data_IF_272976749135
#
_entry.id   IF_272976749135
#
_cell.length_a   1.000
_cell.length_b   1.000
_cell.length_c   1.000
_cell.angle_alpha   90.00
_cell.angle_beta   90.00
_cell.angle_gamma   90.00
#
_symmetry.space_group_name_H-M   'P 1'
#
loop_
_entity.id
_entity.type
_entity.pdbx_description
1 polymer ?
#
# COMPACT_ATOMS: atom_id res chain seq x y z
N UNK A 1 4.55 -10.01 2.56
CA UNK A 1 5.29 -10.97 2.84
C UNK A 1 6.04 -10.49 4.01
N UNK A 2 7.35 -9.99 3.68
CA UNK A 2 8.13 -10.01 4.54
C UNK A 2 9.37 -10.52 5.85
N UNK A 3 10.34 -10.21 5.58
CA UNK A 3 11.09 -10.20 6.75
C UNK A 3 10.66 -10.16 7.86
N UNK A 4 10.28 -10.47 9.03
CA UNK A 4 10.21 -10.21 10.39
C UNK A 4 10.82 -8.96 10.48
N UNK A 5 10.27 -8.05 11.27
CA UNK A 5 11.29 -7.04 11.66
C UNK A 5 12.80 -6.73 11.18
N UNK A 6 12.10 -6.95 10.02
CA UNK A 6 13.48 -6.41 8.91
C UNK A 6 13.71 -4.72 8.81
N UNK A 7 12.79 -4.02 8.67
CA UNK A 7 12.37 -2.90 8.59
C UNK A 7 12.80 -1.94 9.93
N UNK A 8 12.26 -2.68 11.01
CA UNK A 8 12.90 -2.26 12.01
C UNK A 8 14.36 -2.29 12.93
N UNK A 9 14.72 -3.28 12.39
CA UNK A 9 16.04 -3.12 12.57
C UNK A 9 17.21 -2.52 11.51
N UNK A 10 16.83 -2.46 10.58
CA UNK A 10 17.38 -1.45 9.47
C UNK A 10 17.00 0.13 9.73
N UNK A 11 16.39 0.55 10.57
CA UNK A 11 15.49 1.69 10.84
C UNK A 11 16.36 2.24 12.09
N UNK A 12 16.57 0.78 13.26
CA UNK A 12 17.50 1.11 14.31
C UNK A 12 19.17 0.75 13.88
N UNK A 13 19.32 0.48 12.53
CA UNK A 13 20.95 0.47 12.67
C UNK A 13 21.51 1.38 11.77
N UNK A 14 20.57 2.13 10.83
CA UNK A 14 20.74 3.37 10.25
C UNK A 14 19.72 4.33 10.05
N UNK A 15 19.59 5.05 11.51
CA UNK A 15 18.12 6.03 11.97
C UNK A 15 18.39 6.79 10.50
N UNK A 16 19.24 7.46 10.16
CA UNK A 16 19.89 8.72 9.10
C UNK A 16 18.88 8.22 7.84
N UNK A 17 18.80 6.95 7.62
CA UNK A 17 17.55 6.81 6.32
C UNK A 17 16.60 7.24 6.31
N UNK A 18 15.93 7.71 7.50
CA UNK A 18 14.75 8.25 7.98
C UNK A 18 14.51 9.58 8.38
N UNK A 19 13.05 10.00 7.65
CA UNK A 19 12.29 11.38 8.05
C UNK A 19 11.04 11.18 8.45
N UNK A 20 10.28 12.18 9.15
CA UNK A 20 8.89 12.21 9.73
C UNK A 20 7.92 13.49 8.41
N UNK A 21 6.92 12.58 7.80
CA UNK A 21 6.63 13.75 6.95
C UNK A 21 5.39 14.13 7.89
N UNK A 22 4.92 15.28 8.30
CA UNK A 22 4.21 16.34 8.97
C UNK A 22 3.67 17.47 7.89
N UNK A 23 3.01 18.16 8.56
CA UNK A 23 2.73 19.35 8.12
C UNK A 23 3.54 20.79 7.73
N UNK A 24 4.11 20.86 6.06
CA UNK A 24 5.28 21.64 6.23
C UNK A 24 6.68 21.32 6.16
N UNK A 25 7.03 19.48 5.98
CA UNK A 25 7.98 19.29 6.14
C UNK A 25 8.18 19.19 4.64
N UNK A 26 9.41 19.80 4.43
CA UNK A 26 10.10 19.73 3.06
C UNK A 26 10.92 18.41 2.62
N UNK A 27 10.48 17.87 1.56
CA UNK A 27 10.92 16.62 1.28
C UNK A 27 10.90 16.40 -0.67
N UNK A 28 12.11 15.67 -0.85
CA UNK A 28 12.48 16.24 -2.68
C UNK A 28 10.94 16.03 -3.21
N UNK A 29 11.26 16.47 -5.01
CA UNK A 29 9.68 16.10 -5.38
C UNK A 29 10.23 14.87 -5.97
N UNK A 30 8.99 14.39 -6.13
CA UNK A 30 9.11 12.72 -6.69
C UNK A 30 8.57 13.09 -8.58
N UNK A 31 9.09 12.40 -9.07
CA UNK A 31 9.09 12.08 -10.43
C UNK A 31 7.52 10.94 -10.75
N UNK A 32 7.68 9.65 -10.24
CA UNK A 32 7.01 8.76 -10.15
C UNK A 32 6.38 8.39 -8.77
N UNK A 33 5.23 7.66 -8.52
CA UNK A 33 4.35 7.54 -7.40
C UNK A 33 3.89 5.97 -7.69
N UNK A 34 4.70 4.77 -7.01
CA UNK A 34 3.92 3.98 -7.37
C UNK A 34 3.42 3.36 -5.95
N UNK A 35 1.88 2.62 -6.44
CA UNK A 35 1.01 2.55 -4.62
C UNK A 35 1.00 0.87 -5.13
N UNK A 36 1.21 0.34 -3.82
CA UNK A 36 1.37 -1.70 -3.73
C UNK A 36 -0.06 -1.20 -2.88
N UNK A 37 -1.64 -1.29 -4.24
CA UNK A 37 -2.97 -1.46 -3.38
C UNK A 37 -3.45 -1.98 -2.19
N UNK A 38 -2.43 -3.35 -2.37
CA UNK A 38 -3.07 -4.16 -1.38
C UNK A 38 -2.34 -3.89 0.21
N UNK A 39 -1.01 -3.11 0.06
CA UNK A 39 -1.35 -2.49 1.37
C UNK A 39 -2.05 -1.16 1.83
N UNK A 40 -3.00 -0.92 0.86
CA UNK A 40 -4.16 0.50 1.10
C UNK A 40 -5.09 -0.60 1.29
N UNK A 41 -5.76 -1.44 0.57
CA UNK A 41 -7.14 -2.37 0.20
C UNK A 41 -7.61 -3.03 1.92
N UNK A 42 -6.10 -3.47 2.19
CA UNK A 42 -6.26 -4.27 3.40
C UNK A 42 -6.66 -3.50 4.98
N UNK A 43 -5.80 -2.48 4.76
CA UNK A 43 -6.61 -1.50 6.06
C UNK A 43 -7.78 -0.75 5.95
N UNK A 44 -7.53 0.07 4.56
CA UNK A 44 -9.31 0.45 4.52
C UNK A 44 -10.16 -0.47 4.46
N UNK A 45 -10.72 -1.67 4.47
CA UNK A 45 -11.61 -3.00 5.03
C UNK A 45 -11.76 -3.26 6.00
N UNK A 46 -11.19 -3.81 6.34
CA UNK A 46 -10.43 -4.32 8.23
C UNK A 46 -9.40 -4.50 8.83
N UNK A 47 -9.29 -3.27 9.50
CA UNK A 47 -8.82 -3.26 10.38
C UNK A 47 -7.54 -4.11 11.39
N UNK A 48 -6.83 -4.04 12.12
CA UNK A 48 -6.06 -5.48 12.46
C UNK A 48 -6.67 -5.94 13.21
N UNK A 49 -8.10 -5.11 14.37
CA UNK A 49 -8.19 -5.33 15.49
C UNK A 49 -9.47 -7.05 15.87
N UNK A 50 -9.78 -7.42 14.88
CA UNK A 50 -9.74 -8.79 14.83
C UNK A 50 -11.98 -8.56 14.89
N UNK A 51 -11.97 -7.75 15.21
CA UNK A 51 -13.36 -7.21 14.89
C UNK A 51 -14.28 -7.79 13.88
N UNK A 52 -15.68 -7.52 13.99
CA UNK A 52 -16.85 -7.89 13.16
C UNK A 52 -16.91 -6.66 12.34
N UNK A 53 -15.83 -6.38 11.19
CA UNK A 53 -16.38 -5.12 10.05
C UNK A 53 -17.99 -5.05 9.86
N UNK A 54 -18.17 -3.39 10.02
CA UNK A 54 -19.78 -3.13 10.06
C UNK A 54 -19.43 -2.21 8.42
N UNK A 55 -18.69 -1.79 7.99
CA UNK A 55 -18.43 -1.43 6.91
C UNK A 55 -19.23 -1.69 5.55
N UNK A 56 -19.88 -0.92 5.00
CA UNK A 56 -20.65 -1.45 3.81
C UNK A 56 -18.94 -1.12 2.84
N UNK A 57 -19.45 -2.12 1.56
CA UNK A 57 -18.57 -2.14 0.57
C UNK A 57 -18.06 -0.68 -0.12
N UNK A 58 -19.28 -0.46 0.13
CA UNK A 58 -19.27 1.66 -0.67
C UNK A 58 -18.27 2.53 0.07
N UNK A 59 -18.78 2.19 1.64
CA UNK A 59 -17.50 2.09 2.51
C UNK A 59 -16.00 2.33 2.54
N UNK A 60 -16.13 1.49 2.32
CA UNK A 60 -14.28 0.38 1.91
C UNK A 60 -14.06 1.48 0.84
N UNK A 61 -14.58 1.51 -0.52
CA UNK A 61 -14.18 1.40 -1.47
C UNK A 61 -14.04 3.57 -1.44
N UNK A 62 -15.00 4.09 -0.86
CA UNK A 62 -14.98 6.09 -0.32
C UNK A 62 -13.61 5.64 0.64
N UNK A 63 -13.38 5.08 1.15
CA UNK A 63 -11.70 5.05 2.22
C UNK A 63 -10.60 4.48 1.14
N UNK A 64 -10.69 3.17 0.78
CA UNK A 64 -9.41 3.61 -0.10
C UNK A 64 -9.43 4.46 -1.42
N UNK A 65 -10.43 5.15 -2.00
CA UNK A 65 -9.83 6.67 -2.99
C UNK A 65 -9.42 7.48 -2.06
N UNK A 66 -9.86 7.83 -1.20
CA UNK A 66 -9.60 8.99 0.08
C UNK A 66 -7.91 8.51 0.28
N UNK A 67 -7.80 7.80 0.48
CA UNK A 67 -6.10 7.16 1.19
C UNK A 67 -5.75 7.22 -0.12
N UNK A 68 -5.84 7.07 -1.45
CA UNK A 68 -5.27 7.73 -2.35
C UNK A 68 -5.06 8.78 -2.88
N UNK A 69 -5.98 9.60 -2.75
CA UNK A 69 -5.98 11.04 -3.00
C UNK A 69 -5.19 11.73 -2.03
N UNK A 70 -5.14 11.51 -1.03
CA UNK A 70 -4.24 11.86 0.27
C UNK A 70 -2.42 11.42 -0.18
N UNK A 71 -1.93 9.90 -0.32
CA UNK A 71 -0.82 9.97 -1.03
C UNK A 71 -0.66 10.60 -2.19
N UNK A 72 -1.58 11.19 -3.13
CA UNK A 72 -1.21 11.76 -4.15
C UNK A 72 -1.12 13.29 -4.10
N UNK A 73 -2.03 13.73 -3.09
CA UNK A 73 -1.98 15.21 -2.70
C UNK A 73 -0.20 15.28 -1.55
N UNK A 74 0.06 14.08 -1.04
CA UNK A 74 1.46 14.23 -0.27
C UNK A 74 2.36 14.38 -1.38
N UNK A 75 2.87 13.06 -1.99
CA UNK A 75 4.02 13.25 -2.89
C UNK A 75 3.76 13.96 -4.08
N UNK A 76 2.50 14.28 -4.60
CA UNK A 76 2.60 15.21 -6.21
C UNK A 76 3.25 14.67 -7.45
N UNK A 77 3.37 13.61 -7.48
CA UNK A 77 4.15 12.81 -8.76
C UNK A 77 4.12 14.24 -9.75
N UNK A 78 5.44 14.23 -10.09
CA UNK A 78 5.32 15.10 -11.24
C UNK A 78 5.46 14.61 -13.13
N UNK A 79 5.48 13.33 -13.19
CA UNK A 79 5.58 12.50 -14.21
C UNK A 79 4.32 11.23 -14.29
N UNK A 80 4.29 10.23 -13.20
CA UNK A 80 3.66 8.60 -13.30
C UNK A 80 2.96 8.80 -11.87
N UNK A 81 1.75 8.47 -12.33
CA UNK A 81 1.18 7.59 -10.85
C UNK A 81 0.91 5.97 -11.24
N UNK A 82 1.43 5.24 -10.38
CA UNK A 82 1.22 3.54 -10.67
C UNK A 82 0.53 2.92 -9.88
N UNK A 83 -0.54 2.80 -10.24
CA UNK A 83 -1.62 2.03 -8.84
C UNK A 83 -1.74 0.38 -9.50
N UNK A 84 -0.63 -0.41 -8.66
CA UNK A 84 -0.85 -1.88 -9.08
C UNK A 84 -1.61 -2.77 -7.80
N UNK A 85 -2.95 -3.14 -8.28
CA UNK A 85 -3.54 -4.16 -7.88
C UNK A 85 -2.93 -5.82 -7.57
N UNK A 86 -2.60 -6.77 -6.59
CA UNK A 86 -2.92 -8.07 -6.54
C UNK A 86 -3.46 -8.65 -7.97
N UNK A 87 -2.57 -9.48 -8.88
CA UNK A 87 -3.08 -10.26 -9.64
C UNK A 87 -3.10 -11.66 -9.24
N UNK A 88 -3.41 -12.81 -10.25
CA UNK A 88 -2.98 -14.25 -10.13
C UNK A 88 -1.23 -14.08 -9.60
N UNK A 89 -0.87 -14.72 -8.79
CA UNK A 89 0.43 -14.74 -7.90
C UNK A 89 1.27 -15.99 -8.79
N UNK A 90 2.43 -15.99 -8.59
CA UNK A 90 3.40 -17.35 -8.50
C UNK A 90 2.77 -18.28 -7.93
N UNK A 91 2.90 -19.79 -7.94
CA UNK A 91 3.20 -20.93 -7.52
C UNK A 91 3.60 -20.80 -5.50
N UNK A 92 4.69 -20.09 -5.68
CA UNK A 92 4.93 -20.04 -4.34
C UNK A 92 4.36 -19.00 -3.67
N UNK A 93 3.91 -18.08 -3.67
CA UNK A 93 3.28 -17.34 -3.33
C UNK A 93 1.92 -17.38 -3.25
N UNK A 94 1.25 -18.73 -3.86
CA UNK A 94 -0.06 -18.99 -4.04
C UNK A 94 0.12 -20.26 -2.46
N UNK A 95 0.90 -20.63 -1.93
CA UNK A 95 0.96 -21.86 -0.96
C UNK A 95 0.92 -20.66 0.24
N UNK A 96 1.83 -19.76 0.48
CA UNK A 96 1.64 -18.46 1.64
C UNK A 96 0.69 -18.16 1.66
N UNK A 97 0.00 -17.18 0.53
CA UNK A 97 -1.61 -16.72 0.07
C UNK A 97 -2.76 -18.36 1.10
N UNK A 98 -2.38 -18.83 0.56
CA UNK A 98 -3.70 -20.36 0.95
C UNK A 98 -3.79 -20.55 2.35
N UNK A 99 -2.28 -20.60 3.32
CA UNK A 99 -1.76 -20.84 4.42
C UNK A 99 -2.67 -19.29 5.30
N UNK A 100 -2.36 -17.96 4.79
CA UNK A 100 -2.85 -17.19 5.35
C UNK A 100 -4.42 -17.01 5.56
N UNK A 101 -5.46 -17.33 4.03
CA UNK A 101 -6.36 -17.06 4.05
C UNK A 101 -7.19 -18.41 4.47
N UNK A 102 -6.56 -19.02 5.71
CA UNK A 102 -7.23 -20.23 5.93
C UNK A 102 -7.43 -20.06 7.54
N UNK A 103 -5.83 -19.31 8.07
CA UNK A 103 -5.78 -18.76 9.50
C UNK A 103 -7.05 -17.39 9.15
N UNK A 104 -7.35 -16.36 8.56
CA UNK A 104 -8.21 -15.39 8.61
C UNK A 104 -9.57 -15.87 8.40
N UNK A 105 -10.30 -17.14 7.87
CA UNK A 105 -11.39 -17.68 8.02
C UNK A 105 -11.64 -18.15 9.42
N UNK A 106 -10.48 -18.67 9.91
CA UNK A 106 -10.51 -19.16 11.30
C UNK A 106 -10.96 -18.33 12.61
N UNK A 107 -9.89 -16.87 11.85
CA UNK A 107 -9.83 -15.89 13.24
C UNK A 107 -11.50 -15.52 12.84
N UNK A 108 -12.33 -15.12 11.61
CA UNK A 108 -13.28 -14.76 11.30
C UNK A 108 -14.62 -15.47 12.11
N UNK A 109 -14.24 -17.04 12.09
CA UNK A 109 -15.10 -17.90 12.70
C UNK A 109 -15.25 -17.44 14.24
N UNK A 110 -14.27 -17.55 14.90
CA UNK A 110 -13.51 -17.48 16.58
C UNK A 110 -14.62 -15.95 16.43
N UNK A 111 -14.09 -14.70 15.65
CA UNK A 111 -14.42 -13.14 16.12
C UNK A 111 -16.20 -13.12 15.80
N UNK A 112 -16.79 -13.73 15.29
CA UNK A 112 -18.61 -13.88 15.13
C UNK A 112 -19.18 -15.11 16.21
N UNK A 113 -18.35 -16.24 16.79
CA UNK A 113 -18.80 -16.44 18.11
C UNK A 113 -18.49 -15.95 19.21
N UNK A 114 -17.54 -14.85 19.43
CA UNK A 114 -17.26 -13.84 20.47
C UNK A 114 -18.36 -13.05 20.46
N UNK A 115 -18.63 -12.56 19.37
CA UNK A 115 -19.41 -11.24 19.23
C UNK A 115 -21.08 -11.99 19.89
N UNK A 116 -21.46 -13.22 19.19
CA UNK A 116 -22.92 -13.91 19.75
C UNK A 116 -23.02 -14.10 20.98
N UNK A 117 -21.75 -14.41 21.52
CA UNK A 117 -21.25 -14.48 23.32
C UNK A 117 -21.89 -13.26 23.97
N UNK A 118 -21.47 -12.12 23.25
CA UNK A 118 -21.30 -10.51 23.93
C UNK A 118 -22.88 -10.14 23.49
N UNK A 119 -23.77 -11.01 22.72
CA UNK A 119 -25.16 -9.99 22.19
C UNK A 119 -24.97 -9.20 21.39
N UNK A 120 -23.52 -9.06 20.82
CA UNK A 120 -23.65 -8.14 19.57
C UNK A 120 -24.29 -7.89 18.10
N UNK A 121 -25.08 -6.89 17.66
CA UNK A 121 -25.67 -7.61 16.38
C UNK A 121 -24.51 -7.35 15.58
N UNK A 122 -24.69 -8.87 14.62
CA UNK A 122 -24.28 -9.87 13.74
C UNK A 122 -24.64 -9.31 12.48
N UNK A 123 -23.56 -8.14 11.26
CA UNK A 123 -24.26 -8.14 9.77
C UNK A 123 -24.67 -9.32 9.44
N UNK A 124 -25.80 -9.06 8.31
CA UNK A 124 -26.33 -10.44 7.66
C UNK A 124 -25.25 -10.85 6.93
N UNK A 125 -24.39 -10.62 6.43
CA UNK A 125 -22.99 -10.55 5.40
C UNK A 125 -21.62 -10.27 6.05
N UNK A 126 -21.18 -10.80 6.85
CA UNK A 126 -20.02 -9.96 7.69
C UNK A 126 -19.07 -10.40 6.21
N UNK A 127 -17.75 -9.07 6.55
CA UNK A 127 -17.08 -9.34 5.66
C UNK A 127 -15.75 -10.47 5.23
N UNK A 128 -15.85 -10.78 4.29
CA UNK A 128 -14.84 -11.62 4.48
C UNK A 128 -13.48 -11.13 3.35
N UNK A 129 -12.41 -11.17 4.13
CA UNK A 129 -10.73 -10.64 4.09
C UNK A 129 -10.59 -11.65 2.66
N UNK A 130 -10.95 -12.56 2.31
CA UNK A 130 -10.34 -13.81 1.03
C UNK A 130 -10.58 -13.18 0.10
N UNK A 131 -12.21 -12.38 -0.02
CA UNK A 131 -12.65 -11.91 -0.90
C UNK A 131 -11.52 -10.56 -1.61
N UNK A 132 -10.22 -10.43 -0.98
CA UNK A 132 -9.66 -9.87 -1.62
C UNK A 132 -8.64 -10.76 -2.50
N UNK A 133 -9.31 -11.06 -3.38
CA UNK A 133 -8.10 -12.29 -4.17
C UNK A 133 -8.79 -11.78 -5.39
N UNK A 134 -8.03 -11.83 -6.44
CA UNK A 134 -8.30 -11.95 -8.12
C UNK A 134 -9.63 -13.18 -8.56
N UNK A 135 -9.90 -12.16 -9.09
CA UNK A 135 -11.16 -13.09 -9.33
C UNK A 135 -12.48 -13.27 -8.58
N UNK A 136 -12.72 -12.43 -7.60
CA UNK A 136 -14.15 -12.84 -6.89
C UNK A 136 -14.75 -10.98 -7.45
N UNK A 137 -15.91 -10.91 -7.43
CA UNK A 137 -16.30 -10.07 -7.59
C UNK A 137 -16.58 -8.58 -6.69
N UNK A 138 -15.86 -8.92 -5.48
CA UNK A 138 -15.14 -7.41 -4.69
C UNK A 138 -14.18 -6.98 -5.40
N UNK A 139 -13.26 -7.79 -6.16
CA UNK A 139 -12.02 -7.08 -6.70
C UNK A 139 -12.72 -6.85 -8.33
N UNK A 140 -13.73 -7.14 -8.34
CA UNK A 140 -13.76 -6.79 -10.47
C UNK A 140 -14.74 -5.77 -9.88
N UNK A 141 -15.92 -5.14 -8.69
CA UNK A 141 -16.50 -4.33 -8.24
C UNK A 141 -15.26 -2.64 -8.05
N UNK A 142 -13.90 -3.26 -7.72
CA UNK A 142 -12.91 -2.33 -7.18
C UNK A 142 -12.42 -1.73 -8.07
N UNK A 143 -12.09 -2.81 -9.14
CA UNK A 143 -11.27 -2.04 -10.10
C UNK A 143 -12.43 -1.15 -11.14
N UNK A 144 -13.55 -1.41 -11.30
CA UNK A 144 -14.36 -0.29 -11.87
C UNK A 144 -14.56 0.97 -11.04
N UNK A 145 -14.27 1.13 -9.67
CA UNK A 145 -14.53 1.69 -8.70
C UNK A 145 -13.20 3.04 -8.95
N UNK A 146 -12.36 2.30 -9.02
CA UNK A 146 -11.03 2.68 -8.93
C UNK A 146 -10.85 3.67 -10.45
N UNK A 147 -11.24 2.75 -11.51
CA UNK A 147 -11.22 3.42 -13.03
C UNK A 147 -12.24 4.93 -12.82
N UNK A 148 -13.40 4.47 -11.96
CA UNK A 148 -14.26 5.51 -12.02
C UNK A 148 -13.68 6.66 -11.21
N UNK A 149 -12.82 6.24 -10.14
CA UNK A 149 -12.87 7.39 -9.21
C UNK A 149 -10.92 8.42 -9.84
N UNK A 150 -10.45 7.18 -10.60
CA UNK A 150 -9.11 8.02 -11.71
C UNK A 150 -9.70 8.96 -12.64
N UNK A 151 -10.53 8.84 -13.14
CA UNK A 151 -11.26 9.38 -14.40
C UNK A 151 -11.82 10.95 -14.05
N UNK A 152 -12.98 10.83 -12.53
CA UNK A 152 -13.30 12.02 -12.01
C UNK A 152 -12.03 12.76 -11.35
N UNK A 153 -10.91 12.28 -10.45
CA UNK A 153 -9.99 12.99 -10.08
C UNK A 153 -9.45 13.84 -11.48
N UNK A 154 -8.40 13.10 -12.68
CA UNK A 154 -8.20 13.77 -13.60
C UNK A 154 -9.35 14.80 -13.98
N UNK A 155 -10.36 14.71 -14.49
CA UNK A 155 -11.81 15.80 -14.73
C UNK A 155 -11.21 16.62 -13.93
N UNK A 156 -11.60 16.92 -12.57
CA UNK A 156 -11.60 17.67 -11.54
C UNK A 156 -10.45 18.51 -10.61
N UNK A 157 -9.88 17.71 -10.49
CA UNK A 157 -7.81 17.92 -9.59
C UNK A 157 -6.93 18.14 -10.65
N UNK A 158 -6.31 19.25 -10.82
CA UNK A 158 -4.93 19.85 -11.83
C UNK A 158 -3.81 18.85 -10.46
N UNK A 159 -3.84 17.99 -10.02
CA UNK A 159 -3.00 17.49 -9.41
C UNK A 159 -3.01 16.28 -10.18
N UNK A 160 -3.72 15.39 -10.25
CA UNK A 160 -4.35 14.43 -11.03
C UNK A 160 -3.85 14.16 -12.69
N UNK A 161 -4.62 15.68 -13.02
CA UNK A 161 -4.45 16.00 -14.55
C UNK A 161 -2.93 16.33 -15.12
N UNK A 162 -2.08 16.39 -14.02
CA UNK A 162 -0.23 16.73 -13.90
C UNK A 162 0.30 15.37 -14.64
N UNK A 163 -0.41 14.29 -13.98
CA UNK A 163 0.70 12.94 -14.19
C UNK A 163 0.13 11.98 -14.71
N UNK A 164 0.81 11.25 -15.77
CA UNK A 164 0.13 10.04 -16.45
C UNK A 164 -0.06 8.61 -15.20
N UNK A 165 -1.36 8.48 -15.34
CA UNK A 165 -1.82 7.66 -14.36
C UNK A 165 -2.19 6.02 -15.01
N UNK A 166 -1.34 5.36 -14.50
CA UNK A 166 -1.95 3.87 -14.78
C UNK A 166 -2.07 3.15 -13.35
N UNK A 167 -3.54 2.16 -13.68
CA UNK A 167 -3.60 1.59 -13.32
C UNK A 167 -3.50 0.08 -13.81
N UNK A 168 -2.89 -1.07 -13.30
CA UNK A 168 -2.81 -2.41 -13.37
C UNK A 168 -3.82 -2.40 -11.96
N UNK A 169 -4.95 -3.33 -12.61
CA UNK A 169 -5.84 -4.11 -11.80
C UNK A 169 -5.68 -5.45 -11.71
N UNK A 170 -6.28 -5.75 -11.07
CA UNK A 170 -6.63 -7.53 -10.32
C UNK A 170 -6.43 -8.28 -11.76
N UNK A 171 -6.94 -8.36 -12.95
CA UNK A 171 -7.13 -9.03 -13.87
C UNK A 171 -5.94 -9.03 -14.60
N UNK A 172 -4.46 -8.54 -14.16
CA UNK A 172 -3.08 -8.43 -14.59
C UNK A 172 -2.69 -9.29 -14.51
N UNK A 173 -2.08 -9.97 -14.43
CA UNK A 173 -1.70 -11.41 -13.86
C UNK A 173 0.16 -10.75 -12.75
N UNK A 174 0.40 -11.57 -11.84
CA UNK A 174 1.71 -11.00 -10.97
C UNK A 174 1.23 -10.36 -9.71
N UNK A 175 1.97 -9.78 -9.16
CA UNK A 175 1.71 -9.67 -7.38
C UNK A 175 2.30 -7.90 -7.50
N UNK A 176 1.17 -7.02 -6.95
CA UNK A 176 1.73 -5.38 -7.28
C UNK A 176 2.90 -5.23 -7.45
N UNK A 177 3.79 -5.11 -6.25
CA UNK A 177 5.19 -4.97 -6.11
C UNK A 177 5.81 -5.27 -7.13
N UNK A 178 5.57 -6.65 -7.70
CA UNK A 178 6.13 -7.72 -9.10
C UNK A 178 5.80 -6.60 -10.55
N UNK A 179 4.48 -6.06 -10.27
CA UNK A 179 4.28 -5.05 -11.53
C UNK A 179 5.27 -4.21 -11.75
N UNK A 180 4.92 -3.35 -10.52
CA UNK A 180 5.54 -1.85 -10.42
C UNK A 180 7.20 -2.07 -10.79
N UNK A 181 7.91 -3.26 -10.12
CA UNK A 181 9.14 -3.35 -10.53
C UNK A 181 9.53 -3.68 -11.82
N UNK A 182 8.64 -4.52 -12.97
CA UNK A 182 8.39 -4.98 -13.97
C UNK A 182 8.30 -3.55 -14.90
N UNK A 183 7.63 -2.86 -14.53
CA UNK A 183 7.42 -2.18 -15.35
C UNK A 183 8.50 -0.75 -15.14
N UNK A 184 9.29 -0.20 -13.82
CA UNK A 184 10.25 0.41 -13.89
C UNK A 184 11.76 -0.35 -14.85
N UNK A 185 11.70 -1.72 -14.85
CA UNK A 185 12.53 -2.11 -15.11
C UNK A 185 12.58 -1.90 -16.81
N UNK A 186 11.43 -2.03 -17.39
CA UNK A 186 11.09 -2.20 -18.73
C UNK A 186 11.04 -0.67 -19.16
N UNK A 187 11.13 0.17 -18.47
CA UNK A 187 10.79 1.31 -19.13
C UNK A 187 12.29 2.20 -18.82
N UNK A 188 12.75 1.77 -17.82
CA UNK A 188 14.61 1.82 -18.22
C UNK A 188 15.65 1.48 -18.77
N UNK A 189 14.48 0.17 -19.94
CA UNK A 189 15.82 -0.18 -21.08
C UNK A 189 15.56 0.22 -21.96
N UNK A 190 14.29 1.33 -22.23
CA UNK A 190 14.32 2.39 -22.98
C UNK A 190 15.27 3.41 -23.00
N UNK A 191 15.91 3.63 -24.64
CA UNK A 191 16.89 4.92 -25.01
C UNK A 191 16.60 6.21 -24.46
N UNK A 192 15.24 6.03 -23.75
CA UNK A 192 14.71 7.37 -23.50
C UNK A 192 14.50 7.84 -21.73
N UNK A 193 15.13 6.50 -21.29
CA UNK A 193 14.78 6.49 -19.96
C UNK A 193 16.01 7.46 -19.32
N UNK A 194 15.30 8.48 -18.45
CA UNK A 194 16.23 9.92 -17.50
C UNK A 194 17.24 9.07 -16.70
N UNK A 195 18.25 9.21 -16.43
CA UNK A 195 18.83 8.29 -15.30
C UNK A 195 18.78 9.33 -14.11
N UNK A 196 17.95 10.38 -13.67
CA UNK A 196 17.96 10.58 -12.50
C UNK A 196 16.44 10.51 -12.29
N UNK A 197 15.64 10.28 -12.78
CA UNK A 197 14.03 9.88 -12.33
C UNK A 197 14.14 9.82 -10.66
N UNK A 198 13.06 10.52 -10.02
CA UNK A 198 12.85 10.63 -8.80
C UNK A 198 11.62 9.61 -8.17
N UNK A 199 12.11 8.16 -7.82
CA UNK A 199 10.65 7.20 -7.26
C UNK A 199 10.62 6.79 -6.04
N UNK A 200 8.80 7.09 -5.83
CA UNK A 200 8.46 7.15 -4.45
C UNK A 200 7.33 5.92 -4.42
N UNK A 201 7.76 5.13 -3.90
CA UNK A 201 6.73 3.79 -3.96
C UNK A 201 6.23 3.57 -1.99
N UNK A 202 4.65 3.47 -2.50
CA UNK A 202 4.10 3.18 -0.98
C UNK A 202 3.54 1.83 -1.36
N UNK A 203 4.06 1.23 0.31
CA UNK A 203 3.68 -0.35 0.74
C UNK A 203 4.56 -0.51 2.31
N UNK A 204 3.63 -1.61 2.99
CA UNK A 204 4.29 -1.85 4.42
C UNK A 204 4.93 -3.19 3.95
N UNK A 205 5.67 -3.67 2.81
CA UNK A 205 6.00 -5.08 2.83
C UNK A 205 7.78 -4.63 2.78
N UNK A 206 8.48 -5.45 3.81
CA UNK A 206 9.89 -5.15 4.09
C UNK A 206 10.41 -5.49 2.45
N UNK A 207 9.71 -6.65 1.85
CA UNK A 207 10.48 -7.07 0.41
C UNK A 207 10.24 -5.70 -0.48
N UNK A 208 9.62 -4.74 -0.38
CA UNK A 208 10.25 -3.10 -1.18
C UNK A 208 11.55 -2.65 -0.93
N UNK A 209 12.35 -2.72 -0.08
CA UNK A 209 13.69 -2.59 0.34
C UNK A 209 14.17 -3.28 -0.53
N UNK A 210 14.30 -4.65 -0.40
CA UNK A 210 15.30 -5.08 -1.44
C UNK A 210 14.81 -4.70 -2.95
N UNK A 211 13.58 -4.85 -3.34
CA UNK A 211 13.08 -4.67 -4.97
C UNK A 211 13.72 -3.24 -5.22
N UNK A 212 13.39 -2.23 -4.17
CA UNK A 212 14.06 -1.06 -4.54
C UNK A 212 15.21 -0.84 -4.73
N UNK A 213 16.19 -1.62 -4.31
CA UNK A 213 17.64 -1.53 -4.29
C UNK A 213 18.00 -2.23 -5.44
N UNK A 214 17.27 -3.30 -5.84
CA UNK A 214 17.45 -3.97 -7.22
C UNK A 214 17.18 -3.30 -8.14
N UNK A 215 16.64 -2.25 -8.35
CA UNK A 215 16.28 -1.59 -9.41
C UNK A 215 17.57 -0.93 -9.99
N UNK A 216 18.52 -0.51 -8.93
CA UNK A 216 19.72 0.35 -8.94
C UNK A 216 19.30 1.75 -9.95
N UNK A 217 18.16 2.31 -9.68
CA UNK A 217 18.03 3.67 -9.50
C UNK A 217 18.49 4.60 -8.46
N UNK A 218 19.22 5.85 -8.56
CA UNK A 218 19.75 6.41 -7.55
C UNK A 218 19.19 6.90 -6.72
N UNK A 219 17.40 7.49 -7.19
CA UNK A 219 16.68 8.25 -6.07
C UNK A 219 15.31 7.38 -6.04
N UNK A 220 15.76 6.72 -4.99
CA UNK A 220 14.64 5.61 -4.70
C UNK A 220 13.88 6.49 -3.05
N UNK A 221 13.04 6.65 -2.99
CA UNK A 221 12.30 6.39 -1.52
C UNK A 221 10.70 5.49 -0.89
N UNK A 222 11.00 5.36 -0.17
CA UNK A 222 9.38 4.39 0.53
C UNK A 222 8.39 5.04 1.62
N UNK A 223 7.47 5.20 1.38
CA UNK A 223 6.03 5.90 1.38
C UNK A 223 5.63 4.45 2.59
N UNK A 224 5.75 5.25 3.93
CA UNK A 224 5.09 3.87 4.83
C UNK A 224 4.09 4.66 5.72
N UNK A 225 3.22 3.81 5.92
CA UNK A 225 1.81 4.71 7.80
C UNK A 225 3.30 4.22 8.90
N UNK A 226 3.00 5.36 9.28
CA UNK A 226 3.30 4.94 11.16
C UNK A 226 2.72 4.31 12.22
N UNK A 227 3.22 3.03 13.01
CA UNK A 227 2.25 2.45 13.56
C UNK A 227 2.24 3.54 14.69
N UNK A 228 1.66 4.03 15.27
CA UNK A 228 1.67 4.85 16.40
C UNK A 228 1.07 3.58 18.15
N UNK A 229 2.19 2.95 18.57
CA UNK A 229 2.24 2.67 19.75
C UNK A 229 1.37 3.09 20.88
N UNK A 230 0.38 4.09 21.29
CA UNK A 230 0.46 5.19 22.00
C UNK A 230 -1.28 4.51 22.51
N UNK A 231 -1.77 3.60 21.60
CA UNK A 231 -3.46 3.50 22.67
C UNK A 231 -3.00 1.84 23.34
N UNK A 232 -2.28 1.41 23.59
CA UNK A 232 -1.62 0.05 24.57
C UNK A 232 -1.31 0.78 25.81
N UNK A 233 -2.57 1.15 27.10
CA UNK A 233 -1.67 1.40 28.19
C UNK A 233 -0.46 0.34 29.00
N UNK A 234 0.33 0.36 29.16
CA UNK A 234 1.27 0.03 30.54
C UNK A 234 1.64 -1.33 30.43
N UNK A 235 2.88 -1.26 29.78
CA UNK A 235 4.20 -2.06 30.16
C UNK A 235 5.21 -2.15 29.32
N UNK A 236 6.06 -1.37 29.64
CA UNK A 236 7.83 -1.43 29.39
C UNK A 236 7.89 -1.44 27.79
N UNK A 237 8.48 0.40 27.14
CA UNK A 237 9.11 0.98 26.47
C UNK A 237 9.56 -0.30 25.18
N UNK A 238 9.44 0.47 24.22
CA UNK A 238 9.73 1.55 23.01
C UNK A 238 9.19 1.75 21.57
N UNK A 239 9.73 2.47 20.54
CA UNK A 239 9.04 3.64 20.03
C UNK A 239 8.75 3.89 18.41
N UNK A 240 7.87 5.05 18.43
CA UNK A 240 7.76 5.70 17.35
C UNK A 240 8.55 5.69 15.94
N UNK A 241 7.97 5.27 14.99
CA UNK A 241 8.46 4.97 13.38
C UNK A 241 8.30 6.01 12.04
N UNK A 242 9.37 6.29 11.06
CA UNK A 242 9.54 7.55 10.92
C UNK A 242 9.89 7.01 9.18
N UNK A 243 9.60 7.73 8.05
CA UNK A 243 9.74 8.11 6.81
C UNK A 243 10.80 7.67 6.31
N UNK A 244 11.72 7.52 5.02
CA UNK A 244 13.34 7.53 4.38
C UNK A 244 13.21 8.22 3.39
N UNK A 245 15.12 9.09 3.80
CA UNK A 245 15.68 9.45 2.68
C UNK A 245 17.23 9.60 3.01
N UNK A 246 18.34 9.31 1.95
CA UNK A 246 19.77 9.92 2.51
C UNK A 246 20.00 11.27 2.63
N UNK A 247 20.50 11.15 3.58
CA UNK A 247 21.28 12.98 3.66
C UNK A 247 22.14 13.62 2.35
N UNK A 248 22.06 13.21 1.11
CA UNK A 248 23.46 13.47 -0.02
C UNK A 248 22.37 14.56 -0.82
N UNK A 249 21.21 14.88 -0.30
CA UNK A 249 20.16 15.86 -1.25
C UNK A 249 20.18 16.78 -0.30
N UNK A 250 20.97 17.92 -0.45
CA UNK A 250 21.01 19.64 -0.54
C UNK A 250 21.60 20.32 -1.35
N UNK A 251 20.70 20.88 -2.67
CA UNK A 251 21.38 21.14 -3.75
C UNK A 251 21.88 22.83 -2.83
N UNK A 252 23.35 22.63 -3.53
CA UNK A 252 24.10 23.74 -3.58
C UNK A 252 23.87 24.70 -4.60
#
# INVERSE_FOLDING_TARGET
MGIPKFFRWLSERYPLINQDIKAGTIFPEFDNLYLDMNGIIHPCTHGNDGEVVRMTENDMFVAIGKFVDELMKVVRPQRLLFLAVDGCAPRAKMNQQRQRRFRAASELSKSLMNARERGEEIPQDPFDSNCITPGTQFMARLTNFLNYFIQSKIKDDPIWAKAKIILSGAEVPGEGEHKIMEYIRREKSQESWPSNLRHCIFGNDADLIMLSLATHEPHFALLRETYDAQQGGDRGEEPIQRFSAPSYWNPA
#
